data_IF_599986119742
#
_entry.id   IF_599986119742
#
_cell.length_a   1.000
_cell.length_b   1.000
_cell.length_c   1.000
_cell.angle_alpha   90.00
_cell.angle_beta   90.00
_cell.angle_gamma   90.00
#
_symmetry.space_group_name_H-M   'P 1'
#
loop_
_entity.id
_entity.type
_entity.pdbx_description
1 polymer ?
#
# COMPACT_ATOMS: atom_id res chain seq x y z
N UNK A 1 10.02 -15.14 8.79
CA UNK A 1 9.00 -13.84 9.11
C UNK A 1 7.58 -13.91 9.12
N UNK A 2 6.63 -14.55 8.94
CA UNK A 2 5.30 -14.17 8.28
C UNK A 2 5.38 -12.74 8.03
N UNK A 3 4.70 -12.42 7.22
CA UNK A 3 3.90 -10.65 6.84
C UNK A 3 3.41 -10.38 8.04
N UNK A 4 2.67 -10.82 8.56
CA UNK A 4 1.48 -10.56 9.84
C UNK A 4 2.15 -10.03 10.99
N UNK A 5 3.19 -11.21 11.04
CA UNK A 5 3.96 -10.97 12.17
C UNK A 5 4.78 -9.80 12.29
N UNK A 6 5.38 -9.06 11.19
CA UNK A 6 6.25 -8.00 11.30
C UNK A 6 5.45 -7.22 11.13
N UNK A 7 4.34 -6.65 10.81
CA UNK A 7 3.09 -5.42 11.14
C UNK A 7 3.28 -5.52 12.67
N UNK A 8 2.22 -7.13 13.29
CA UNK A 8 2.29 -6.73 14.71
C UNK A 8 3.12 -6.18 15.73
N UNK A 9 4.42 -6.68 15.41
CA UNK A 9 5.95 -6.13 16.13
C UNK A 9 6.35 -4.52 15.61
N UNK A 10 6.10 -4.11 14.58
CA UNK A 10 6.65 -3.01 14.01
C UNK A 10 5.55 -1.78 13.58
N UNK A 11 4.60 -2.34 13.54
CA UNK A 11 3.54 -1.29 13.20
C UNK A 11 2.83 -0.62 13.93
N UNK A 12 2.83 0.53 14.02
CA UNK A 12 2.49 1.39 15.01
C UNK A 12 0.98 1.69 14.77
N UNK A 13 0.19 0.93 15.53
CA UNK A 13 -1.11 0.55 15.94
C UNK A 13 -1.71 2.02 16.98
N UNK A 14 -2.82 2.17 16.85
CA UNK A 14 -3.20 3.16 17.22
C UNK A 14 -3.47 3.32 18.91
N UNK A 15 -3.99 1.93 19.24
CA UNK A 15 -4.44 1.07 20.69
C UNK A 15 -4.48 -0.37 20.00
N UNK A 16 -4.84 -0.76 21.16
CA UNK A 16 -4.27 -2.69 21.58
C UNK A 16 -5.96 -3.24 20.58
N UNK A 17 -6.53 -2.76 20.61
CA UNK A 17 -8.54 -3.13 20.20
C UNK A 17 -7.81 -2.89 18.36
N UNK A 18 -6.86 -1.84 17.79
CA UNK A 18 -6.77 -1.99 16.71
C UNK A 18 -5.78 -3.29 15.89
N UNK A 19 -4.89 -3.05 16.98
CA UNK A 19 -3.76 -4.04 17.49
C UNK A 19 -4.35 -5.68 17.14
N UNK A 20 -5.79 -6.28 17.94
CA UNK A 20 -5.97 -7.28 18.01
C UNK A 20 -7.23 -7.51 16.24
N UNK A 21 -7.92 -6.68 16.20
CA UNK A 21 -8.49 -6.41 15.30
C UNK A 21 -7.70 -7.13 13.88
N UNK A 22 -6.52 -6.27 13.78
CA UNK A 22 -5.74 -6.56 12.50
C UNK A 22 -5.04 -8.11 12.39
N UNK A 23 -5.23 -8.51 14.17
CA UNK A 23 -4.50 -10.20 14.56
C UNK A 23 -5.50 -10.97 14.32
N UNK A 24 -6.83 -10.67 13.90
CA UNK A 24 -8.08 -11.37 13.45
C UNK A 24 -8.20 -11.61 12.18
N UNK A 25 -7.60 -10.85 11.36
CA UNK A 25 -7.73 -10.41 10.26
C UNK A 25 -6.67 -11.91 9.66
N UNK A 26 -7.73 -12.81 8.57
CA UNK A 26 -6.71 -13.67 7.74
C UNK A 26 -5.64 -13.21 7.50
N UNK A 27 -4.11 -14.03 7.49
CA UNK A 27 -3.18 -13.69 6.57
C UNK A 27 -3.01 -13.85 5.06
N UNK A 28 -2.67 -12.54 4.38
CA UNK A 28 -2.40 -12.98 2.98
C UNK A 28 -1.39 -14.16 2.74
N UNK A 29 -0.50 -14.70 3.95
CA UNK A 29 0.35 -15.44 3.70
C UNK A 29 0.35 -17.09 2.56
N UNK A 30 -1.49 -17.36 2.83
CA UNK A 30 -2.09 -18.29 2.11
C UNK A 30 -1.80 -17.98 0.35
N UNK A 31 -1.49 -16.88 0.13
CA UNK A 31 -2.08 -16.27 -1.22
C UNK A 31 -0.32 -16.82 -1.57
N UNK A 32 0.80 -16.82 -0.81
CA UNK A 32 2.31 -17.07 -0.77
C UNK A 32 2.58 -18.60 -1.41
N UNK A 33 1.58 -19.38 -1.24
CA UNK A 33 2.32 -21.02 -1.34
C UNK A 33 2.17 -20.96 -3.13
N UNK A 34 1.63 -20.31 -3.99
CA UNK A 34 1.23 -20.93 -5.50
C UNK A 34 2.42 -19.69 -5.92
N UNK A 35 2.78 -18.79 -5.68
CA UNK A 35 3.56 -18.14 -6.77
C UNK A 35 5.36 -19.02 -6.89
N UNK A 36 5.65 -19.82 -8.20
CA UNK A 36 7.40 -20.11 -7.97
C UNK A 36 8.32 -18.69 -8.49
N UNK A 37 7.80 -17.66 -7.92
CA UNK A 37 8.21 -16.68 -7.41
C UNK A 37 9.69 -16.70 -6.34
N UNK A 38 10.55 -15.57 -6.55
CA UNK A 38 11.73 -15.42 -4.99
C UNK A 38 10.48 -15.38 -3.90
N UNK A 39 10.72 -16.08 -2.84
CA UNK A 39 10.37 -15.94 -1.23
C UNK A 39 10.38 -14.13 -1.24
N UNK A 40 11.66 -14.25 -1.46
CA UNK A 40 11.81 -12.24 -0.77
C UNK A 40 11.20 -11.49 -2.06
N UNK A 41 10.98 -11.48 -3.10
CA UNK A 41 10.22 -10.61 -3.88
C UNK A 41 8.58 -10.65 -3.68
N UNK A 42 8.30 -11.77 -3.04
CA UNK A 42 6.57 -12.36 -2.78
C UNK A 42 6.47 -11.92 -1.40
N UNK A 43 7.06 -12.20 -0.39
CA UNK A 43 6.81 -11.12 1.08
C UNK A 43 7.03 -9.95 1.00
N UNK A 44 7.81 -9.22 0.31
CA UNK A 44 7.84 -8.08 0.54
C UNK A 44 6.42 -7.15 -0.83
N UNK A 45 6.78 -7.53 -1.35
CA UNK A 45 5.09 -6.89 -2.01
C UNK A 45 3.89 -7.76 -1.31
N UNK A 46 3.97 -8.70 -0.54
CA UNK A 46 2.51 -8.52 0.46
C UNK A 46 2.98 -8.08 1.60
N UNK A 47 3.94 -7.77 2.19
CA UNK A 47 4.07 -6.47 2.84
C UNK A 47 3.76 -4.76 2.18
N UNK A 48 4.14 -4.69 1.13
CA UNK A 48 3.59 -3.22 0.77
C UNK A 48 1.86 -3.70 0.64
N UNK A 49 1.28 -4.39 0.31
CA UNK A 49 -0.12 -5.03 0.20
C UNK A 49 -0.62 -4.07 1.53
N UNK A 50 -0.28 -4.88 2.28
CA UNK A 50 -0.71 -4.51 3.91
C UNK A 50 -0.20 -3.39 4.43
N UNK A 51 0.80 -2.69 4.23
CA UNK A 51 0.62 -1.32 4.35
C UNK A 51 -0.21 -0.23 3.75
N UNK A 52 -0.70 -0.67 2.17
CA UNK A 52 -1.57 -0.01 1.32
C UNK A 52 -2.84 -0.26 2.53
N UNK A 53 -3.34 -0.97 3.20
CA UNK A 53 -4.54 -1.18 3.40
C UNK A 53 -4.52 -0.83 4.66
N UNK A 54 -3.56 -0.65 5.65
CA UNK A 54 -3.30 0.29 7.22
C UNK A 54 -3.54 1.67 6.72
N UNK A 55 -2.38 1.84 6.11
CA UNK A 55 -2.56 3.26 5.88
C UNK A 55 -3.72 3.92 4.81
N UNK A 56 -4.90 2.66 4.30
CA UNK A 56 -6.23 3.30 3.86
C UNK A 56 -6.76 3.40 4.88
N UNK A 57 -6.86 2.50 5.95
CA UNK A 57 -7.71 2.81 7.52
C UNK A 57 -7.30 3.96 7.81
N UNK A 58 -6.10 4.46 7.90
CA UNK A 58 -6.04 5.96 8.48
C UNK A 58 -6.57 6.91 7.69
N UNK A 59 -6.08 7.10 6.28
CA UNK A 59 -6.70 7.80 5.97
C UNK A 59 -8.26 8.17 5.75
N UNK A 60 -8.93 7.02 5.86
CA UNK A 60 -10.57 6.72 6.23
C UNK A 60 -11.00 7.52 7.65
N UNK A 61 -10.03 8.22 8.22
CA UNK A 61 -10.69 9.57 9.55
C UNK A 61 -9.78 10.56 9.28
N UNK A 62 -9.28 10.91 7.72
CA UNK A 62 -9.00 11.69 7.71
C UNK A 62 -9.77 13.00 6.69
N UNK A 63 -9.61 14.40 6.60
CA UNK A 63 -11.05 15.04 5.69
C UNK A 63 -9.81 14.94 4.24
N UNK A 64 -10.63 15.53 2.80
CA UNK A 64 -9.78 15.05 1.89
C UNK A 64 -8.35 16.04 1.92
N UNK A 65 -8.52 16.80 2.44
CA UNK A 65 -7.32 18.20 2.20
C UNK A 65 -6.41 17.09 2.91
N UNK A 66 -6.83 17.36 4.44
CA UNK A 66 -5.58 16.24 5.02
C UNK A 66 -4.90 15.02 4.82
N UNK A 67 -5.78 14.33 3.96
CA UNK A 67 -5.51 12.60 3.61
C UNK A 67 -4.56 13.22 2.14
N UNK A 68 -4.87 14.16 1.05
CA UNK A 68 -4.03 14.74 0.48
C UNK A 68 -2.47 14.43 0.85
N UNK A 69 -2.82 15.66 1.12
CA UNK A 69 -1.31 16.11 1.83
C UNK A 69 -0.23 14.97 2.56
N UNK A 70 -1.28 14.27 3.03
CA UNK A 70 -0.79 12.73 3.74
C UNK A 70 -0.08 11.94 2.75
N UNK A 71 -0.78 11.30 2.00
CA UNK A 71 -0.38 10.65 0.85
C UNK A 71 1.06 11.40 -0.02
N UNK A 72 1.20 12.83 -0.38
CA UNK A 72 1.99 13.20 -1.35
C UNK A 72 2.99 12.61 -0.22
N UNK A 73 3.34 13.28 0.97
CA UNK A 73 4.26 13.00 1.85
C UNK A 73 4.34 11.40 1.89
N UNK A 74 4.20 10.60 2.17
CA UNK A 74 3.96 9.19 1.88
C UNK A 74 4.30 8.77 0.91
N UNK A 75 4.35 9.15 -0.64
CA UNK A 75 5.12 9.18 -1.62
C UNK A 75 6.10 9.66 -1.48
N UNK A 76 6.59 10.63 -1.68
CA UNK A 76 7.67 11.02 -1.18
C UNK A 76 8.64 10.44 -0.40
N UNK A 77 8.10 9.90 0.78
CA UNK A 77 9.41 9.23 1.45
C UNK A 77 9.30 7.64 0.87
N UNK A 78 8.32 6.60 -0.07
CA UNK A 78 8.64 5.85 -0.95
C UNK A 78 9.44 6.54 -1.86
N UNK A 79 9.80 7.09 -2.34
CA UNK A 79 10.25 7.67 -3.58
C UNK A 79 11.58 8.01 -3.11
N UNK A 80 12.13 8.36 -1.76
CA UNK A 80 13.29 8.22 -1.26
C UNK A 80 13.33 9.84 -2.00
N UNK A 81 12.68 10.94 -1.55
CA UNK A 81 13.00 12.05 -2.27
C UNK A 81 12.98 12.89 -0.74
N UNK A 82 12.39 12.21 0.36
CA UNK A 82 12.21 13.08 2.01
C UNK A 82 12.87 11.87 2.24
N UNK A 83 12.91 12.02 3.97
CA UNK A 83 13.56 10.89 4.98
C UNK A 83 12.07 11.03 5.96
N UNK A 84 11.62 9.99 6.48
CA UNK A 84 11.28 10.15 7.66
C UNK A 84 11.26 10.56 8.63
N UNK A 85 10.29 11.66 9.26
CA UNK A 85 10.66 12.31 10.44
C UNK A 85 10.54 11.02 11.89
N UNK A 86 11.72 11.07 12.36
CA UNK A 86 12.06 10.71 13.99
C UNK A 86 11.04 10.99 14.74
N UNK A 87 9.84 11.11 14.46
CA UNK A 87 8.73 11.68 15.62
C UNK A 87 6.89 10.60 14.65
N UNK A 88 7.42 9.98 13.65
CA UNK A 88 6.09 9.77 12.63
C UNK A 88 6.39 8.12 12.73
N UNK A 89 5.81 7.22 13.50
CA UNK A 89 6.22 5.99 13.50
C UNK A 89 5.74 5.19 11.94
N UNK A 90 4.72 6.02 11.22
CA UNK A 90 4.16 5.49 10.04
C UNK A 90 4.90 5.71 9.11
N UNK A 91 5.70 6.59 8.78
CA UNK A 91 6.87 7.41 7.73
C UNK A 91 7.69 6.16 7.58
N UNK A 92 8.62 5.94 9.27
CA UNK A 92 9.55 4.94 9.52
C UNK A 92 9.13 3.56 8.71
N UNK A 93 7.43 3.17 9.34
CA UNK A 93 7.03 2.03 8.76
C UNK A 93 7.17 1.73 7.08
N UNK A 94 6.60 2.87 6.53
CA UNK A 94 6.28 2.99 5.40
C UNK A 94 7.90 3.10 4.62
N UNK A 95 8.92 3.68 5.10
CA UNK A 95 10.38 3.94 4.55
C UNK A 95 10.79 2.03 4.59
N UNK A 96 10.51 1.99 6.06
CA UNK A 96 10.98 0.44 6.37
C UNK A 96 10.83 -0.85 5.39
N UNK A 97 9.34 -0.42 4.93
CA UNK A 97 8.61 -1.83 3.96
C UNK A 97 8.99 -1.51 2.80
N UNK A 98 9.11 -0.29 2.26
CA UNK A 98 9.72 0.37 0.86
C UNK A 98 10.94 -0.18 0.10
N UNK A 99 11.86 0.29 1.25
CA UNK A 99 13.11 0.21 1.08
C UNK A 99 13.78 -1.26 0.53
N UNK A 100 13.79 -2.25 1.44
CA UNK A 100 14.02 -3.96 1.05
C UNK A 100 12.96 -4.04 -0.64
N UNK A 101 12.10 -3.14 -0.95
CA UNK A 101 11.43 -3.80 -2.51
C UNK A 101 12.53 -2.83 -3.50
N UNK A 102 13.25 -1.65 -3.48
CA UNK A 102 14.22 -0.83 -3.83
C UNK A 102 15.05 -1.93 -4.15
N UNK A 103 15.84 -2.18 -2.94
CA UNK A 103 16.70 -3.07 -2.94
C UNK A 103 17.14 -3.91 -3.46
N UNK A 104 15.83 -5.02 -4.18
CA UNK A 104 15.80 -6.28 -4.73
C UNK A 104 15.55 -5.46 -6.31
N UNK A 105 15.09 -4.43 -6.54
CA UNK A 105 14.47 -4.01 -7.63
C UNK A 105 13.65 -2.44 -8.18
N UNK A 106 14.26 -2.01 -8.08
CA UNK A 106 13.93 -0.11 -8.03
C UNK A 106 13.52 0.11 -8.88
N UNK A 107 13.10 -0.51 -10.45
CA UNK A 107 12.43 -0.05 -11.56
C UNK A 107 10.99 -0.49 -11.23
N UNK A 108 10.55 -1.97 -10.90
CA UNK A 108 9.63 -2.69 -10.82
C UNK A 108 9.09 -1.85 -8.97
N UNK A 109 9.73 -1.88 -8.32
CA UNK A 109 9.31 -1.01 -6.93
C UNK A 109 8.48 0.21 -7.55
N UNK A 110 9.26 1.10 -8.22
CA UNK A 110 8.82 2.42 -8.89
C UNK A 110 7.32 2.24 -8.98
N UNK A 111 6.78 1.10 -10.14
CA UNK A 111 5.97 0.78 -11.31
C UNK A 111 5.07 0.80 -10.53
N UNK A 112 4.81 0.33 -8.68
CA UNK A 112 3.83 0.80 -8.21
C UNK A 112 3.38 1.84 -7.32
N UNK A 113 4.19 2.89 -7.12
CA UNK A 113 4.04 3.99 -6.59
C UNK A 113 2.51 4.63 -6.94
N UNK A 114 2.76 4.89 -8.47
CA UNK A 114 1.13 5.56 -9.07
C UNK A 114 0.46 4.65 -9.22
N UNK A 115 0.13 3.58 -8.74
CA UNK A 115 -1.53 2.70 -8.19
C UNK A 115 -1.90 3.11 -7.00
N UNK A 116 -0.39 2.73 -6.16
CA UNK A 116 -0.74 3.28 -4.79
C UNK A 116 -1.23 4.94 -4.40
N UNK A 117 -0.52 5.61 -5.16
CA UNK A 117 -0.99 7.07 -4.66
C UNK A 117 -2.60 7.39 -5.22
N UNK A 118 -2.89 6.74 -6.88
CA UNK A 118 -3.88 6.97 -7.34
C UNK A 118 -5.12 5.85 -6.45
N UNK A 119 -4.76 5.07 -5.78
CA UNK A 119 -6.28 3.94 -4.88
C UNK A 119 -6.21 4.66 -3.53
N UNK A 120 -5.11 5.66 -2.73
CA UNK A 120 -5.30 5.76 -1.32
C UNK A 120 -5.60 7.45 -1.79
N UNK A 121 -5.43 8.07 -3.31
CA UNK A 121 -6.69 9.35 -3.24
C UNK A 121 -8.24 9.20 -3.40
N UNK A 122 -8.60 8.31 -3.96
CA UNK A 122 -9.91 7.22 -4.43
C UNK A 122 -10.35 7.03 -2.99
N UNK A 123 -9.93 7.08 -1.95
CA UNK A 123 -10.31 6.67 -0.59
C UNK A 123 -10.71 7.59 0.29
N UNK A 124 -10.49 9.04 -0.40
CA UNK A 124 -10.84 10.22 0.38
C UNK A 124 -11.39 11.23 -0.75
N UNK A 125 -11.82 10.84 -1.76
CA UNK A 125 -12.72 11.25 -2.73
C UNK A 125 -13.79 11.16 -2.33
N UNK A 126 -14.63 12.23 -1.54
CA UNK A 126 -16.29 12.14 -1.35
C UNK A 126 -17.14 11.97 -2.70
N UNK A 127 -16.58 12.71 -3.63
CA UNK A 127 -17.26 12.47 -4.81
C UNK A 127 -17.10 11.55 -5.75
N UNK A 128 -16.60 10.23 -5.32
CA UNK A 128 -17.21 8.97 -5.85
C UNK A 128 -18.25 8.09 -6.04
N UNK A 129 -19.55 8.63 -5.19
CA UNK A 129 -21.02 8.49 -5.80
C UNK A 129 -21.44 9.40 -6.19
N UNK A 130 -21.34 10.39 -6.87
CA UNK A 130 -21.89 11.51 -7.53
C UNK A 130 -22.39 11.05 -8.84
N UNK A 131 -23.90 10.79 -9.21
CA UNK A 131 -24.22 10.28 -10.47
C UNK A 131 -23.32 10.83 -11.93
N UNK A 132 -22.29 9.90 -12.19
CA UNK A 132 -21.71 9.97 -13.34
C UNK A 132 -22.24 8.99 -13.95
N UNK A 133 -22.96 9.18 -15.18
CA UNK A 133 -23.82 8.62 -15.97
C UNK A 133 -22.83 7.17 -17.05
N UNK A 134 -22.97 6.00 -17.40
CA UNK A 134 -22.34 4.98 -17.81
C UNK A 134 -20.66 5.13 -18.17
N UNK A 135 -20.36 6.08 -18.28
CA UNK A 135 -18.70 6.69 -18.62
C UNK A 135 -17.87 6.95 -17.83
N UNK A 136 -18.69 7.89 -17.14
CA UNK A 136 -17.85 8.08 -15.57
C UNK A 136 -17.92 7.36 -14.58
N UNK A 137 -19.10 6.27 -14.64
CA UNK A 137 -19.15 5.47 -13.86
C UNK A 137 -17.85 3.94 -14.20
N UNK A 138 -17.37 4.17 -15.42
CA UNK A 138 -16.49 3.42 -16.22
C UNK A 138 -15.30 4.30 -15.95
N UNK A 139 -14.69 5.04 -16.24
CA UNK A 139 -13.90 6.26 -15.80
C UNK A 139 -13.58 5.67 -14.30
N UNK A 140 -14.20 6.10 -13.44
CA UNK A 140 -14.62 6.17 -12.14
C UNK A 140 -14.04 4.15 -11.30
N UNK A 141 -14.51 3.67 -11.98
CA UNK A 141 -14.33 1.86 -11.33
C UNK A 141 -12.62 1.65 -12.49
N UNK A 142 -12.16 1.94 -13.73
CA UNK A 142 -10.58 1.81 -13.64
C UNK A 142 -9.74 2.67 -13.09
N UNK A 143 -9.91 3.86 -12.12
CA UNK A 143 -8.92 4.50 -11.19
C UNK A 143 -9.47 3.71 -9.99
N UNK A 144 -10.36 2.96 -9.16
CA UNK A 144 -10.74 2.72 -8.52
C UNK A 144 -10.14 1.06 -8.67
N UNK A 145 -9.99 0.73 -9.39
CA UNK A 145 -9.48 -0.99 -10.05
C UNK A 145 -8.02 -1.05 -9.43
N UNK A 146 -7.80 -1.71 -8.14
CA UNK A 146 -7.06 -2.31 -7.45
C UNK A 146 -6.10 -3.44 -8.39
N UNK A 147 -6.42 -3.64 -9.99
CA UNK A 147 -6.07 -4.37 -10.62
C UNK A 147 -4.86 -3.80 -10.63
N UNK A 148 -4.49 -2.43 -10.87
CA UNK A 148 -3.06 -1.28 -11.14
C UNK A 148 -2.36 -1.89 -10.41
N UNK A 149 -2.24 -1.77 -9.14
CA UNK A 149 -1.44 -2.52 -7.97
C UNK A 149 -1.14 -3.84 -8.12
N UNK A 150 -2.10 -4.45 -8.24
CA UNK A 150 -2.00 -6.15 -7.86
C UNK A 150 -1.19 -6.47 -9.32
N UNK A 151 -1.38 -5.66 -10.42
CA UNK A 151 -0.84 -6.13 -11.59
C UNK A 151 0.78 -5.75 -11.73
N UNK A 152 1.14 -4.31 -11.09
CA UNK A 152 2.43 -4.00 -10.65
C UNK A 152 3.47 -4.70 -9.63
N UNK A 153 1.99 -5.66 -8.57
CA UNK A 153 3.16 -5.83 -7.53
C UNK A 153 3.31 -7.51 -8.34
N UNK A 154 2.46 -8.29 -9.26
CA UNK A 154 2.63 -9.47 -9.69
C UNK A 154 3.60 -9.08 -10.65
N UNK A 155 4.17 -8.32 -11.29
CA UNK A 155 5.26 -7.90 -12.13
C UNK A 155 6.27 -8.12 -10.90
N UNK A 156 6.18 -7.09 -9.85
CA UNK A 156 7.80 -7.07 -9.46
C UNK A 156 8.15 -8.64 -8.66
N UNK A 157 6.71 -9.45 -8.06
CA UNK A 157 6.77 -10.49 -7.52
C UNK A 157 7.77 -11.22 -8.69
N UNK A 158 7.21 -11.63 -10.09
CA UNK A 158 7.64 -12.34 -11.29
C UNK A 158 8.90 -11.83 -11.59
N UNK A 159 9.51 -10.50 -11.39
CA UNK A 159 10.02 -10.46 -12.13
C UNK A 159 9.92 -9.68 -13.80
N UNK A 160 9.07 -9.73 -14.02
CA UNK A 160 9.10 -9.21 -15.36
C UNK A 160 8.61 -7.73 -15.93
N UNK A 161 10.16 -7.30 -16.22
CA UNK A 161 10.15 -5.62 -16.93
C UNK A 161 9.80 -6.23 -18.29
N UNK A 162 8.58 -5.38 -18.68
CA UNK A 162 7.89 -5.19 -19.67
C UNK A 162 7.55 -3.72 -20.26
#
# INVERSE_FOLDING_TARGET
MDVKEYFLERWPFPNGRARLNFAAKESPTRYCRHSSSSPDRTTQAFRCLMMFFLVKDLLAHMTQEEGSTYIERLCSIIACEIAPTDRHPVEEAVYDIWKPMVAIDGILANQTIEPIKDLWHLHIDDRSLETKGMVGWLEFRDRACASKLLSALQRFIGGYHI
#
